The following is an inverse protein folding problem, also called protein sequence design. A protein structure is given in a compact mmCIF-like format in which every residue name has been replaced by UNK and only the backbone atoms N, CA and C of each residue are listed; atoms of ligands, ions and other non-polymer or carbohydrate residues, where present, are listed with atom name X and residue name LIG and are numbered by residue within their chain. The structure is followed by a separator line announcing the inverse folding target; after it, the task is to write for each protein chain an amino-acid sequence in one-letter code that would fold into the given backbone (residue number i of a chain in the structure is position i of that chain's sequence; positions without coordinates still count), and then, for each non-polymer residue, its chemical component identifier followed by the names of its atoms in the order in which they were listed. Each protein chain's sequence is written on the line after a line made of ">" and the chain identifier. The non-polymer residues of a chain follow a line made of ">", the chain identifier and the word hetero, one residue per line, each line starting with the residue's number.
data_IF_874600601645
#
_entry.id   IF_874600601645
#
_cell.length_a   1.000
_cell.length_b   1.000
_cell.length_c   1.000
_cell.angle_alpha   90.00
_cell.angle_beta   90.00
_cell.angle_gamma   90.00
#
_symmetry.space_group_name_H-M   'P 1'
#
loop_
_entity.id
_entity.type
_entity.pdbx_description
1 polymer ?
#
# COMPACT_ATOMS: atom_id res chain seq x y z
N UNK A 1 10.83 19.32 -27.97
CA UNK A 1 9.79 18.53 -27.24
C UNK A 1 10.41 17.14 -26.74
N UNK A 2 10.67 16.79 -24.87
CA UNK A 2 11.54 16.37 -24.50
C UNK A 2 10.44 14.78 -24.17
N UNK A 3 10.35 13.83 -25.07
CA UNK A 3 9.38 12.73 -25.22
C UNK A 3 9.94 11.82 -23.57
N UNK A 4 11.15 11.72 -23.22
CA UNK A 4 11.49 11.05 -22.25
C UNK A 4 11.05 10.91 -20.77
N UNK A 5 10.37 11.99 -20.53
CA UNK A 5 9.87 12.34 -19.09
C UNK A 5 8.12 11.83 -18.65
N UNK A 6 7.95 12.10 -19.64
CA UNK A 6 6.48 11.39 -19.18
C UNK A 6 5.71 10.07 -19.38
N UNK A 7 6.55 9.62 -20.10
CA UNK A 7 6.65 7.79 -20.23
C UNK A 7 7.23 7.02 -19.04
N UNK A 8 8.25 7.98 -17.73
CA UNK A 8 8.42 7.14 -16.67
C UNK A 8 7.20 7.57 -15.68
N UNK A 9 6.83 8.71 -15.84
CA UNK A 9 6.13 9.16 -14.85
C UNK A 9 4.54 8.35 -14.83
N UNK A 10 4.12 7.96 -16.17
CA UNK A 10 2.80 7.26 -16.89
C UNK A 10 3.32 5.65 -16.40
N UNK A 11 4.92 5.44 -16.35
CA UNK A 11 4.63 3.81 -15.74
C UNK A 11 5.03 3.52 -14.11
N UNK A 12 4.85 4.50 -13.67
CA UNK A 12 4.67 5.02 -12.02
C UNK A 12 3.54 4.60 -11.66
N UNK A 13 2.47 5.44 -11.63
CA UNK A 13 1.10 6.19 -11.85
C UNK A 13 0.38 4.77 -12.02
N UNK A 14 0.78 3.64 -13.38
CA UNK A 14 0.05 2.57 -13.48
C UNK A 14 0.61 1.26 -12.28
N UNK A 15 1.40 1.39 -11.60
CA UNK A 15 2.03 0.36 -10.70
C UNK A 15 1.21 0.59 -9.44
N UNK A 16 1.03 2.07 -8.85
CA UNK A 16 -0.27 2.42 -7.86
C UNK A 16 -1.91 2.08 -8.67
N UNK A 17 -2.03 2.36 -9.78
CA UNK A 17 -3.71 1.81 -10.48
C UNK A 17 -3.43 0.15 -9.84
N UNK A 18 -2.83 -0.76 -9.99
CA UNK A 18 -2.81 -2.25 -9.75
C UNK A 18 -2.70 -2.87 -8.91
N UNK A 19 -2.95 -1.96 -7.67
CA UNK A 19 -2.67 -2.26 -6.34
C UNK A 19 -3.93 -1.89 -5.95
N UNK A 20 -4.59 -1.17 -6.13
CA UNK A 20 -5.89 -0.80 -6.03
C UNK A 20 -6.96 -1.61 -6.55
N UNK A 21 -7.06 -2.16 -7.87
CA UNK A 21 -7.69 -3.43 -7.86
C UNK A 21 -8.20 -4.59 -7.36
N UNK A 22 -6.89 -4.62 -6.84
CA UNK A 22 -7.01 -6.18 -6.00
C UNK A 22 -7.80 -6.15 -4.95
N UNK A 23 -8.35 -4.68 -4.49
CA UNK A 23 -9.13 -4.76 -3.06
C UNK A 23 -10.76 -4.93 -3.51
N UNK A 24 -11.29 -5.41 -4.63
CA UNK A 24 -12.62 -5.63 -4.75
C UNK A 24 -12.71 -6.85 -3.76
N UNK A 25 -13.98 -6.26 -2.83
CA UNK A 25 -13.94 -7.05 -1.70
C UNK A 25 -14.41 -8.91 -1.90
N UNK A 26 -13.61 -9.37 -0.80
CA UNK A 26 -14.33 -10.92 -0.52
C UNK A 26 -14.50 -10.53 1.16
N UNK A 27 -14.92 -9.79 1.84
CA UNK A 27 -15.60 -9.98 3.10
C UNK A 27 -15.17 -10.13 4.00
N UNK A 28 -13.55 -10.42 3.88
CA UNK A 28 -12.81 -10.85 4.95
C UNK A 28 -11.46 -10.48 5.08
N UNK A 29 -10.57 -9.78 6.06
CA UNK A 29 -9.78 -8.69 6.41
C UNK A 29 -9.92 -8.05 5.33
N UNK A 30 -8.90 -7.06 6.25
CA UNK A 30 -8.99 -5.57 4.93
C UNK A 30 -7.51 -5.03 5.23
N UNK A 31 -6.67 -4.69 4.72
CA UNK A 31 -5.36 -3.81 4.97
C UNK A 31 -6.60 -2.21 4.65
N UNK A 32 -6.33 -2.15 6.38
CA UNK A 32 -7.29 -0.82 6.75
C UNK A 32 -6.23 0.02 6.82
N UNK A 33 -4.92 0.54 6.97
CA UNK A 33 -4.00 1.10 6.78
C UNK A 33 -2.39 0.64 5.88
N UNK A 34 -2.22 1.81 5.68
CA UNK A 34 -0.42 1.67 4.77
C UNK A 34 0.22 2.51 5.75
N UNK A 35 1.55 2.14 6.32
CA UNK A 35 2.54 2.83 7.59
C UNK A 35 3.71 3.30 6.56
N UNK A 36 4.22 4.48 6.34
CA UNK A 36 5.25 4.69 6.02
C UNK A 36 6.45 4.47 7.32
N UNK A 37 7.97 5.06 6.87
CA UNK A 37 9.08 4.25 8.43
C UNK A 37 9.65 5.73 7.87
N UNK A 38 9.75 6.88 8.53
CA UNK A 38 10.91 7.96 8.21
C UNK A 38 11.68 7.52 9.96
N UNK A 39 11.66 9.11 10.46
CA UNK A 39 12.22 8.73 12.06
C UNK A 39 11.25 8.02 13.00
N UNK A 40 10.33 7.85 12.73
CA UNK A 40 8.87 7.12 13.55
C UNK A 40 7.75 6.25 12.65
N UNK A 41 6.95 5.90 12.67
CA UNK A 41 6.14 4.91 12.42
C UNK A 41 4.64 5.94 12.23
N UNK A 42 4.26 6.08 10.72
CA UNK A 42 3.13 6.80 10.58
C UNK A 42 1.98 6.06 9.78
N UNK A 43 0.66 5.85 10.42
CA UNK A 43 -0.14 5.53 9.74
C UNK A 43 -1.40 6.07 8.92
N UNK A 44 -1.44 5.88 7.56
CA UNK A 44 -2.24 6.57 6.91
C UNK A 44 -3.83 5.54 6.34
N UNK A 45 -4.82 5.64 7.17
CA UNK A 45 -6.09 5.00 6.93
C UNK A 45 -6.52 4.65 5.09
N UNK A 46 -6.43 3.49 4.61
CA UNK A 46 -6.77 3.27 3.61
C UNK A 46 -7.96 4.57 2.67
N UNK A 47 -8.82 4.00 3.42
CA UNK A 47 -10.36 4.99 2.81
C UNK A 47 -9.87 6.83 2.86
N UNK A 48 -9.27 7.11 3.53
CA UNK A 48 -8.51 8.24 3.75
C UNK A 48 -7.47 8.96 2.84
N UNK A 49 -6.63 7.78 2.31
CA UNK A 49 -5.85 8.18 1.68
C UNK A 49 -5.96 8.15 0.58
N UNK A 50 -6.92 6.91 0.09
CA UNK A 50 -7.69 6.88 -1.10
C UNK A 50 -8.52 8.27 -1.66
N UNK A 51 -9.59 9.15 -0.59
CA UNK A 51 -10.03 9.91 -0.85
C UNK A 51 -9.28 11.56 -0.67
N UNK A 52 -7.63 11.38 -0.23
CA UNK A 52 -6.66 12.51 -0.65
C UNK A 52 -6.22 12.05 -2.16
N UNK A 53 -5.99 10.70 -2.29
CA UNK A 53 -5.63 10.58 -3.55
C UNK A 53 -6.46 10.94 -5.00
N UNK A 54 -8.25 10.73 -4.80
CA UNK A 54 -8.90 11.03 -5.71
C UNK A 54 -8.49 12.68 -5.86
N UNK A 55 -8.51 13.59 -4.48
CA UNK A 55 -8.19 15.08 -4.46
C UNK A 55 -6.72 15.57 -5.01
N UNK A 56 -6.00 14.70 -5.22
CA UNK A 56 -5.21 15.12 -5.84
C UNK A 56 -4.85 14.91 -7.45
N UNK A 57 -5.65 13.91 -7.88
CA UNK A 57 -5.63 13.26 -9.11
C UNK A 57 -6.94 14.46 -9.72
N UNK A 58 -7.65 14.94 -9.20
CA UNK A 58 -8.52 16.44 -9.55
C UNK A 58 -7.72 17.66 -9.39
N UNK A 59 -6.65 17.63 -9.15
CA UNK A 59 -6.70 18.93 -9.38
C UNK A 59 -6.41 19.53 -7.97
N UNK A 60 -6.89 19.11 -6.79
CA UNK A 60 -7.08 19.34 -5.71
C UNK A 60 -6.26 19.48 -4.52
N UNK A 61 -5.97 20.50 -3.47
CA UNK A 61 -5.45 19.92 -2.61
C UNK A 61 -5.51 18.44 -1.71
N UNK A 62 -4.35 18.22 -1.46
CA UNK A 62 -4.41 16.28 -0.97
C UNK A 62 -2.97 16.65 -0.32
N UNK A 63 -2.78 16.87 1.43
CA UNK A 63 -1.51 17.11 1.83
C UNK A 63 -1.77 15.68 2.57
N UNK A 64 -2.73 14.81 3.26
CA UNK A 64 -2.45 13.45 3.56
C UNK A 64 -1.23 12.35 2.44
N UNK A 65 -2.07 12.54 1.26
CA UNK A 65 -1.50 11.95 -0.03
C UNK A 65 -0.03 12.07 0.21
N UNK A 66 0.03 14.11 -0.25
CA UNK A 66 1.23 14.22 -0.96
C UNK A 66 2.15 14.33 0.52
N UNK A 67 2.14 14.08 1.71
CA UNK A 67 2.66 13.71 2.63
C UNK A 67 3.11 11.78 2.72
N UNK A 68 2.26 11.14 2.73
CA UNK A 68 2.20 9.63 2.14
C UNK A 68 3.42 9.59 1.30
N UNK A 69 3.25 10.44 -0.06
CA UNK A 69 4.57 10.19 -0.73
C UNK A 69 5.76 10.45 -0.94
N UNK A 70 5.80 11.29 0.19
CA UNK A 70 7.30 11.39 0.84
C UNK A 70 8.01 10.16 1.64
N UNK A 71 7.67 9.40 1.68
CA UNK A 71 8.09 8.39 2.36
C UNK A 71 7.81 6.67 1.91
N UNK A 72 8.69 5.67 2.12
CA UNK A 72 8.78 4.39 1.42
C UNK A 72 7.36 3.32 2.59
N UNK A 73 6.71 2.70 2.16
CA UNK A 73 5.65 2.13 2.94
C UNK A 73 6.67 1.07 3.43
N UNK A 74 6.50 0.81 4.84
CA UNK A 74 7.15 -0.20 5.58
C UNK A 74 6.49 -1.10 6.24
N UNK A 75 5.05 -1.18 6.46
CA UNK A 75 3.74 -1.87 6.98
C UNK A 75 2.63 -1.75 5.94
N UNK A 76 2.04 -2.82 5.96
CA UNK A 76 0.28 -2.95 6.17
C UNK A 76 0.20 -3.16 7.01
N UNK A 77 -1.63 -2.73 7.64
CA UNK A 77 -2.60 -3.08 8.57
C UNK A 77 -3.10 -3.98 8.59
N UNK A 78 -3.67 -4.83 8.98
CA UNK A 78 -4.36 -5.90 8.70
C UNK A 78 -5.26 -6.10 9.99
N UNK A 79 -6.58 -6.19 9.47
CA UNK A 79 -7.24 -6.25 10.59
C UNK A 79 -7.56 -7.27 11.92
N UNK A 80 -6.81 -8.70 10.82
CA UNK A 80 -6.76 -9.94 11.77
C UNK A 80 -5.28 -9.89 12.28
N UNK A 81 -4.61 -9.94 11.83
CA UNK A 81 -2.87 -10.10 11.95
C UNK A 81 -2.33 -8.83 12.48
N UNK A 82 -2.89 -7.55 12.10
CA UNK A 82 -2.11 -6.61 12.91
C UNK A 82 -1.13 -5.93 11.72
N UNK A 83 -0.13 -5.53 12.23
CA UNK A 83 1.26 -5.05 10.86
C UNK A 83 1.97 -5.92 10.45
N UNK A 84 1.94 -5.96 9.28
CA UNK A 84 2.46 -6.92 8.26
C UNK A 84 4.23 -6.51 7.57
N UNK A 85 4.93 -6.92 7.41
CA UNK A 85 6.53 -6.17 6.53
C UNK A 85 5.68 -6.00 5.40
N UNK A 86 5.48 -5.21 4.90
CA UNK A 86 4.99 -4.81 3.40
C UNK A 86 6.59 -5.45 2.14
N UNK A 87 7.72 -5.21 2.86
CA UNK A 87 8.52 -5.95 1.67
C UNK A 87 8.29 -7.63 1.51
N UNK A 88 8.09 -8.59 2.61
CA UNK A 88 7.73 -9.62 2.52
C UNK A 88 6.29 -9.77 1.67
N UNK A 89 5.25 -8.92 1.56
CA UNK A 89 4.11 -9.19 1.31
C UNK A 89 4.36 -8.85 -0.52
N UNK A 90 5.33 -7.91 -0.31
CA UNK A 90 5.68 -8.13 -2.61
C UNK A 90 6.93 -9.07 -2.42
N UNK A 91 7.44 -9.52 -1.84
CA UNK A 91 8.27 -10.61 -2.18
C UNK A 91 7.38 -11.78 -2.66
N UNK A 92 6.50 -12.30 -2.00
CA UNK A 92 5.15 -12.98 -2.01
C UNK A 92 4.27 -12.66 -3.29
N UNK A 93 4.29 -11.38 -3.49
CA UNK A 93 3.55 -11.08 -4.75
C UNK A 93 4.28 -11.54 -5.97
N UNK A 94 5.69 -11.13 -5.82
CA UNK A 94 6.19 -11.63 -7.06
C UNK A 94 6.60 -12.95 -7.04
N UNK A 95 6.71 -13.69 -6.24
CA UNK A 95 6.70 -15.20 -6.30
C UNK A 95 5.54 -15.53 -6.64
N UNK A 96 4.28 -15.19 -6.31
CA UNK A 96 3.06 -15.63 -7.77
C UNK A 96 2.79 -15.52 -8.65
N UNK A 97 3.56 -14.16 -9.03
CA UNK A 97 3.54 -13.68 -10.90
C UNK A 97 4.68 -14.48 -11.23
N UNK A 98 5.68 -14.71 -10.79
CA UNK A 98 6.81 -15.48 -11.48
C UNK A 98 6.25 -17.18 -11.33
N UNK A 99 5.58 -17.57 -10.52
CA UNK A 99 5.02 -18.99 -10.72
C UNK A 99 3.69 -19.25 -11.42
N UNK A 100 2.92 -17.99 -11.79
CA UNK A 100 2.19 -18.18 -12.71
C UNK A 100 1.03 -18.23 -11.92
N UNK A 101 1.08 -17.87 -10.74
CA UNK A 101 -0.28 -17.59 -9.82
C UNK A 101 -0.89 -16.68 -9.46
N UNK A 102 -2.02 -16.45 -9.47
CA UNK A 102 -2.60 -15.11 -8.44
C UNK A 102 -2.09 -14.77 -7.17
N UNK A 103 -1.98 -13.64 -6.74
CA UNK A 103 -1.60 -13.28 -5.27
C UNK A 103 -2.45 -12.26 -4.88
N UNK A 104 -3.51 -12.85 -3.56
CA UNK A 104 -4.43 -11.92 -2.73
C UNK A 104 -3.49 -11.47 -1.58
N UNK A 105 -3.87 -10.02 -1.56
CA UNK A 105 -2.79 -9.38 -0.75
C UNK A 105 -3.25 -9.48 0.76
N UNK A 106 -5.14 -10.06 0.68
CA UNK A 106 -5.61 -10.03 2.21
C UNK A 106 -5.79 -11.29 2.27
N UNK A 107 -6.03 -12.25 1.80
CA UNK A 107 -5.60 -13.73 1.83
C UNK A 107 -4.12 -14.02 2.91
N UNK A 108 -3.15 -13.31 2.29
CA UNK A 108 -1.72 -13.16 2.68
C UNK A 108 -2.04 -12.50 4.09
N UNK A 109 -1.99 -11.15 4.06
CA UNK A 109 -1.88 -10.85 5.16
C UNK A 109 -2.82 -11.33 6.62
N UNK A 110 -3.88 -11.86 6.34
CA UNK A 110 -4.69 -12.30 7.21
C UNK A 110 -4.38 -13.84 7.82
N UNK A 111 -3.36 -14.07 6.75
CA UNK A 111 -2.69 -15.66 6.79
C UNK A 111 -1.73 -15.82 7.78
N UNK A 112 -1.68 -17.30 8.00
CA UNK A 112 -0.74 -17.45 8.62
C UNK A 112 0.62 -17.26 8.41
N UNK A 113 0.72 -17.05 6.77
CA UNK A 113 2.27 -16.98 6.35
C UNK A 113 2.52 -15.62 6.31
N UNK A 114 1.65 -14.75 6.76
CA UNK A 114 2.40 -13.28 7.18
C UNK A 114 3.27 -12.84 7.82
N UNK A 115 4.46 -12.17 7.30
CA UNK A 115 5.22 -11.35 8.38
C UNK A 115 4.56 -10.39 9.22
N UNK A 116 4.69 -10.99 10.48
CA UNK A 116 3.74 -10.21 11.12
C UNK A 116 5.36 -9.04 11.99
N UNK A 117 5.38 -7.58 11.99
CA UNK A 117 5.96 -7.25 12.97
C UNK A 117 5.24 -6.47 14.13
N UNK A 118 6.27 -6.84 14.84
CA UNK A 118 5.66 -5.87 16.81
C UNK A 118 5.73 -4.33 16.35
N UNK A 119 5.42 -3.65 16.52
CA UNK A 119 5.15 -2.38 16.58
C UNK A 119 4.68 -1.70 17.65
N UNK A 120 5.41 -0.99 18.62
CA UNK A 120 5.13 -0.16 20.01
C UNK A 120 4.91 1.08 19.32
N UNK A 121 3.32 1.34 19.05
CA UNK A 121 2.61 2.99 18.32
C UNK A 121 3.54 3.68 19.03
N UNK A 122 3.84 4.75 18.40
CA UNK A 122 4.41 6.11 19.06
C UNK A 122 3.70 7.15 17.80
N UNK A 123 2.90 7.87 18.75
CA UNK A 123 1.84 8.89 18.67
C UNK A 123 0.78 8.84 17.67
N UNK A 124 -0.12 8.85 17.71
CA UNK A 124 -1.64 9.90 16.80
C UNK A 124 -1.21 11.14 16.79
#
# INVERSE_FOLDING_TARGET
>A
MNIGRGVKIFSFMFAVFVLLIVLAPSASAKVTALVTKDSAFYEYPYEELLRSYVLHCLGSAASLFDEYMKNDVALLLDDVNGYVDYAAALEMYVKCMLNGKSFDLDAYTSGPDAKLVDVTRVKV
#
